data_IF_838690460999
#
_entry.id   IF_838690460999
#
_cell.length_a   1.000
_cell.length_b   1.000
_cell.length_c   1.000
_cell.angle_alpha   90.00
_cell.angle_beta   90.00
_cell.angle_gamma   90.00
#
_symmetry.space_group_name_H-M   'P 1'
#
loop_
_entity.id
_entity.type
_entity.pdbx_description
1 polymer ?
#
# COMPACT_ATOMS: atom_id res chain seq x y z
N UNK A 1 25.36 16.10 -5.69
CA UNK A 1 23.69 16.97 -5.93
C UNK A 1 22.98 16.04 -4.80
N UNK A 2 22.66 16.57 -4.02
CA UNK A 2 21.48 16.20 -3.40
C UNK A 2 20.19 15.91 -3.94
N UNK A 3 19.31 15.24 -3.48
CA UNK A 3 18.01 14.49 -4.06
C UNK A 3 16.96 15.69 -3.48
N UNK A 4 16.13 16.00 -4.37
CA UNK A 4 14.31 16.88 -3.95
C UNK A 4 14.10 16.07 -3.09
N UNK A 5 13.52 16.23 -2.07
CA UNK A 5 12.44 15.82 -1.54
C UNK A 5 11.56 14.83 -1.76
N UNK A 6 11.25 14.85 -3.45
CA UNK A 6 10.20 14.52 -4.41
C UNK A 6 10.99 12.68 -4.69
N UNK A 7 11.88 13.10 -4.99
CA UNK A 7 12.65 11.81 -5.28
C UNK A 7 13.11 11.09 -4.27
N UNK A 8 13.68 12.16 -2.92
CA UNK A 8 13.25 10.60 -2.17
C UNK A 8 12.24 10.12 -1.44
N UNK A 9 11.18 10.81 -1.72
CA UNK A 9 9.91 10.14 -1.36
C UNK A 9 9.57 8.94 -2.32
N UNK A 10 9.65 9.16 -3.80
CA UNK A 10 9.60 8.18 -5.32
C UNK A 10 10.36 6.93 -4.32
N UNK A 11 11.76 7.46 -3.98
CA UNK A 11 12.28 6.65 -3.39
C UNK A 11 12.23 5.60 -2.51
N UNK A 12 11.40 6.00 -1.55
CA UNK A 12 10.65 5.49 -0.45
C UNK A 12 9.45 4.45 -0.58
N UNK A 13 8.84 5.29 -1.55
CA UNK A 13 7.41 4.59 -1.97
C UNK A 13 8.03 2.95 -2.95
N UNK A 14 8.88 3.11 -3.31
CA UNK A 14 9.80 2.16 -4.50
C UNK A 14 9.96 0.90 -3.16
N UNK A 15 10.52 1.46 -2.43
CA UNK A 15 11.32 0.39 -1.17
C UNK A 15 10.17 0.04 -0.26
N UNK A 16 9.02 0.94 -0.23
CA UNK A 16 7.65 0.53 0.38
C UNK A 16 6.97 -0.64 -0.40
N UNK A 17 6.89 -0.35 -1.90
CA UNK A 17 6.16 -1.56 -2.47
C UNK A 17 7.05 -3.44 -2.81
N UNK A 18 8.20 -3.10 -2.75
CA UNK A 18 9.35 -4.03 -2.34
C UNK A 18 8.98 -4.92 -1.07
N UNK A 19 9.07 -4.18 -0.41
CA UNK A 19 9.15 -4.11 1.31
C UNK A 19 7.30 -4.99 0.95
N UNK A 20 5.99 -4.62 0.27
CA UNK A 20 5.02 -5.04 0.69
C UNK A 20 5.28 -6.84 -0.14
N UNK A 21 5.59 -6.66 -1.49
CA UNK A 21 6.41 -7.88 -2.19
C UNK A 21 6.95 -8.97 -1.43
N UNK A 22 7.70 -8.81 -0.78
CA UNK A 22 8.50 -9.35 -0.55
C UNK A 22 8.19 -9.93 1.29
N UNK A 23 6.89 -9.63 1.62
CA UNK A 23 6.64 -9.29 3.25
C UNK A 23 7.61 -9.15 3.73
N UNK A 24 8.66 -7.93 3.93
CA UNK A 24 9.62 -7.61 4.64
C UNK A 24 9.07 -6.93 6.09
N UNK A 25 9.11 -7.59 7.18
CA UNK A 25 8.40 -6.67 8.36
C UNK A 25 9.58 -5.71 8.48
N UNK A 26 10.62 -5.90 8.66
CA UNK A 26 11.37 -5.05 9.16
C UNK A 26 11.57 -3.77 8.57
N UNK A 27 11.23 -3.60 6.84
CA UNK A 27 11.47 -2.72 6.62
C UNK A 27 10.01 -2.11 6.34
N UNK A 28 9.15 -2.76 6.72
CA UNK A 28 7.30 -2.39 6.86
C UNK A 28 7.61 -1.79 8.25
N UNK A 29 8.10 -2.34 9.46
CA UNK A 29 8.08 -1.62 10.82
C UNK A 29 9.07 -0.27 10.43
N UNK A 30 10.11 -0.03 9.80
CA UNK A 30 10.99 1.46 9.69
C UNK A 30 10.23 2.20 8.86
N UNK A 31 9.19 2.02 7.73
CA UNK A 31 8.75 2.91 6.76
C UNK A 31 7.17 3.40 7.68
N UNK A 32 6.60 2.64 8.04
CA UNK A 32 5.84 2.86 8.74
C UNK A 32 5.78 3.31 10.59
N UNK A 33 5.64 4.23 10.80
CA UNK A 33 5.40 5.56 11.91
C UNK A 33 4.84 4.40 13.21
N UNK A 34 4.56 4.27 14.32
CA UNK A 34 4.51 3.88 15.26
C UNK A 34 3.04 4.21 15.40
N UNK A 35 2.53 5.44 15.76
CA UNK A 35 1.16 5.92 15.37
C UNK A 35 0.40 6.45 14.36
N UNK A 36 0.65 5.30 13.36
CA UNK A 36 0.60 5.86 11.93
C UNK A 36 -0.91 5.42 12.05
N UNK A 37 -1.72 6.55 11.57
CA UNK A 37 -3.00 7.03 11.28
C UNK A 37 -3.46 5.97 10.36
N UNK A 38 -3.97 4.75 10.19
CA UNK A 38 -4.33 4.10 9.10
C UNK A 38 -5.59 3.59 8.76
N UNK A 39 -6.20 4.41 7.48
CA UNK A 39 -7.63 4.25 7.10
C UNK A 39 -7.08 2.85 5.78
N UNK A 40 -7.66 1.74 6.03
CA UNK A 40 -7.90 0.76 4.90
C UNK A 40 -8.80 0.56 4.82
N UNK A 41 -8.81 -0.47 3.59
CA UNK A 41 -10.32 -0.82 2.49
C UNK A 41 -11.39 -1.39 3.33
N UNK A 42 -11.25 -2.32 4.89
CA UNK A 42 -11.43 -3.05 5.47
C UNK A 42 -11.84 -2.42 7.34
N UNK A 43 -12.95 -1.95 7.63
CA UNK A 43 -12.77 -1.71 9.10
C UNK A 43 -12.93 -0.42 9.77
N UNK A 44 -12.74 0.02 11.11
CA UNK A 44 -12.86 1.60 11.15
C UNK A 44 -10.73 1.96 11.17
N UNK A 45 -10.66 3.29 10.86
CA UNK A 45 -9.44 3.42 11.23
C UNK A 45 -9.15 3.40 12.58
N UNK A 46 -7.58 3.34 12.26
CA UNK A 46 -6.35 3.22 13.55
C UNK A 46 -5.62 3.75 14.04
N UNK A 47 -5.08 3.91 15.08
CA UNK A 47 -3.73 4.77 15.36
C UNK A 47 -2.76 3.86 15.93
N UNK A 48 -2.00 3.13 14.96
CA UNK A 48 -1.48 1.99 15.28
C UNK A 48 -0.63 1.14 13.67
N UNK A 49 0.76 1.09 14.04
CA UNK A 49 0.67 -0.01 12.68
C UNK A 49 0.80 -1.09 12.71
N UNK A 50 0.18 -1.92 13.80
CA UNK A 50 -0.32 -3.28 14.24
C UNK A 50 -0.93 -4.08 13.32
N UNK A 51 -2.26 -3.33 12.94
CA UNK A 51 -2.53 -4.15 11.77
C UNK A 51 -1.87 -4.21 10.66
N UNK A 52 -0.80 -3.54 10.17
CA UNK A 52 -0.24 -3.99 8.81
C UNK A 52 1.16 -5.09 8.69
N UNK A 53 1.36 -4.90 10.50
CA UNK A 53 2.29 -5.92 10.74
C UNK A 53 2.28 -7.31 11.00
N UNK A 54 0.41 -7.08 11.35
CA UNK A 54 -0.75 -8.68 11.56
C UNK A 54 -0.58 -9.40 10.30
N UNK A 55 -1.00 -8.56 9.22
CA UNK A 55 -1.47 -8.73 8.14
C UNK A 55 -0.26 -9.19 7.36
N UNK A 56 1.22 -8.27 7.23
CA UNK A 56 2.16 -9.47 6.82
C UNK A 56 2.67 -10.71 7.15
N UNK A 57 2.40 -10.61 8.59
CA UNK A 57 2.70 -11.92 9.29
C UNK A 57 1.88 -13.17 8.98
N UNK A 58 0.33 -12.81 8.17
CA UNK A 58 -0.35 -13.35 8.00
C UNK A 58 -0.44 -14.13 6.81
N UNK A 59 0.26 -12.74 6.16
CA UNK A 59 0.29 -13.05 4.11
C UNK A 59 2.28 -14.18 4.14
N UNK A 60 2.95 -13.95 5.23
CA UNK A 60 3.69 -14.85 4.81
C UNK A 60 3.51 -16.21 5.22
N UNK A 61 2.80 -16.85 6.72
CA UNK A 61 1.82 -17.94 6.84
C UNK A 61 1.11 -18.49 5.57
N UNK A 62 0.65 -17.59 4.76
CA UNK A 62 -0.46 -18.19 4.05
C UNK A 62 0.66 -18.62 2.80
N UNK A 63 1.54 -17.87 2.29
CA UNK A 63 2.91 -17.99 1.97
C UNK A 63 3.74 -19.52 1.94
N UNK A 64 3.92 -19.49 3.34
CA UNK A 64 4.73 -21.04 3.62
C UNK A 64 3.31 -22.05 3.42
N UNK A 65 2.68 -21.92 4.02
CA UNK A 65 1.11 -22.92 3.67
C UNK A 65 0.96 -23.44 2.21
N UNK A 66 0.85 -22.63 1.25
CA UNK A 66 0.60 -22.63 -0.21
C UNK A 66 2.03 -23.37 -0.45
N UNK A 67 3.37 -23.05 -0.22
CA UNK A 67 4.66 -23.88 -0.64
C UNK A 67 4.27 -25.12 0.02
N UNK A 68 4.31 -25.30 0.78
CA UNK A 68 3.82 -27.16 1.68
C UNK A 68 3.10 -27.89 0.89
N UNK A 69 1.48 -27.04 0.27
CA UNK A 69 0.85 -27.94 -0.28
C UNK A 69 0.73 -28.01 -1.77
N UNK A 70 2.10 -27.36 -1.91
CA UNK A 70 2.43 -27.39 -3.84
C UNK A 70 1.92 -26.16 -4.84
N UNK A 71 1.16 -25.59 -3.54
CA UNK A 71 0.06 -24.88 -4.73
C UNK A 71 1.06 -23.35 -5.18
N UNK A 72 0.92 -23.31 -6.65
CA UNK A 72 1.82 -22.25 -6.94
C UNK A 72 0.42 -20.57 -7.24
N UNK A 73 0.63 -20.12 -6.31
CA UNK A 73 -0.08 -18.99 -6.25
C UNK A 73 0.83 -17.27 -6.83
N UNK A 74 0.67 -16.66 -7.21
CA UNK A 74 1.62 -15.89 -7.72
C UNK A 74 0.96 -14.13 -7.42
N UNK A 75 1.48 -13.35 -6.94
CA UNK A 75 0.81 -11.81 -6.02
C UNK A 75 1.83 -11.03 -6.83
N UNK A 76 1.42 -9.49 -7.50
CA UNK A 76 2.41 -8.91 -7.94
C UNK A 76 1.39 -7.29 -7.69
N UNK A 77 2.33 -6.37 -7.82
CA UNK A 77 1.51 -5.16 -7.05
C UNK A 77 2.81 -3.75 -7.84
N UNK A 78 1.74 -2.77 -8.89
CA UNK A 78 2.30 -2.04 -9.08
C UNK A 78 1.97 -0.59 -8.54
N UNK A 79 2.69 0.62 -8.57
CA UNK A 79 2.70 1.87 -8.42
C UNK A 79 2.06 2.45 -9.73
N UNK A 80 1.24 2.97 -9.98
CA UNK A 80 0.97 3.69 -11.06
C UNK A 80 0.43 5.01 -10.92
N UNK A 81 0.94 5.96 -11.94
CA UNK A 81 0.58 7.70 -12.14
C UNK A 81 0.75 8.44 -10.56
N UNK A 82 2.22 7.92 -10.13
CA UNK A 82 2.58 8.49 -8.57
C UNK A 82 2.45 9.70 -8.99
N UNK A 83 2.13 10.65 -8.24
CA UNK A 83 1.90 12.19 -7.32
C UNK A 83 2.47 12.63 -6.28
N UNK A 84 3.61 13.38 -6.31
CA UNK A 84 4.10 13.83 -5.13
C UNK A 84 3.75 15.40 -4.79
N UNK A 85 3.09 15.51 -3.81
CA UNK A 85 3.17 17.11 -3.01
C UNK A 85 4.50 17.32 -1.69
N UNK A 86 5.42 17.72 -1.86
CA UNK A 86 6.05 18.09 -0.70
C UNK A 86 6.07 19.39 -0.13
N UNK A 87 5.90 19.94 1.03
CA UNK A 87 5.57 20.56 2.18
C UNK A 87 6.74 20.60 3.06
N UNK A 88 8.03 21.23 3.22
CA UNK A 88 8.52 21.27 4.07
C UNK A 88 9.09 19.69 4.83
N UNK A 89 8.93 19.36 5.84
CA UNK A 89 9.46 18.13 6.62
C UNK A 89 8.18 17.01 6.34
N UNK A 90 7.13 17.34 5.51
CA UNK A 90 5.72 16.69 5.40
C UNK A 90 5.75 16.63 3.42
N UNK A 91 5.54 15.45 3.18
CA UNK A 91 5.48 14.64 1.90
C UNK A 91 4.15 14.31 1.80
N UNK A 92 3.25 14.33 0.60
CA UNK A 92 2.10 13.75 0.15
C UNK A 92 2.57 12.77 -0.82
N UNK A 93 2.14 11.46 -1.00
CA UNK A 93 1.89 10.99 -2.35
C UNK A 93 0.67 9.98 -2.36
N UNK A 94 0.52 10.18 -3.74
CA UNK A 94 -0.90 9.70 -3.55
C UNK A 94 -0.76 8.49 -5.56
N UNK A 95 -1.39 7.66 -5.81
CA UNK A 95 -0.94 7.03 -6.80
C UNK A 95 -2.39 5.87 -6.69
N UNK A 96 -2.10 5.01 -8.00
CA UNK A 96 -3.21 3.94 -8.51
C UNK A 96 -2.15 2.87 -7.94
N UNK A 97 -2.73 1.96 -6.54
CA UNK A 97 -1.90 0.49 -7.18
C UNK A 97 -2.72 -0.33 -7.25
N UNK A 98 -2.36 -1.24 -8.28
CA UNK A 98 -2.80 -2.17 -8.95
C UNK A 98 -1.97 -3.72 -8.64
N UNK A 99 -3.09 -4.54 -7.88
CA UNK A 99 -2.78 -6.11 -7.34
C UNK A 99 -3.35 -7.11 -8.50
N UNK A 100 -2.19 -7.92 -9.10
CA UNK A 100 -2.36 -9.11 -9.95
C UNK A 100 -2.65 -10.45 -9.08
N UNK A 101 -3.82 -11.32 -9.31
CA UNK A 101 -3.76 -12.47 -8.51
C UNK A 101 -3.51 -13.47 -9.64
N UNK A 102 -2.22 -14.20 -9.95
CA UNK A 102 -2.45 -15.37 -10.86
C UNK A 102 -2.30 -16.72 -10.08
N UNK A 103 -3.05 -17.54 -10.42
CA UNK A 103 -2.84 -19.24 -10.06
C UNK A 103 -3.73 -19.94 -10.89
N UNK A 104 -4.30 -21.27 -10.01
CA UNK A 104 -4.64 -22.35 -11.22
C UNK A 104 -6.09 -22.18 -11.48
N UNK A 105 -7.04 -21.34 -12.18
CA UNK A 105 -8.24 -20.62 -12.04
C UNK A 105 -8.38 -19.65 -11.43
N UNK A 106 -7.40 -18.88 -11.22
CA UNK A 106 -7.43 -17.39 -10.72
C UNK A 106 -6.66 -16.40 -11.70
N UNK A 107 -7.52 -15.79 -12.02
CA UNK A 107 -6.66 -14.73 -13.01
C UNK A 107 -7.60 -13.29 -12.44
N UNK A 108 -7.15 -12.81 -10.87
CA UNK A 108 -7.89 -11.27 -10.48
C UNK A 108 -7.36 -10.41 -10.58
N UNK A 109 -7.46 -8.63 -11.40
CA UNK A 109 -6.76 -8.11 -10.79
C UNK A 109 -7.66 -6.91 -10.24
N UNK A 110 -7.01 -5.67 -9.03
CA UNK A 110 -7.69 -5.47 -8.47
C UNK A 110 -6.79 -3.93 -8.35
N UNK A 111 -7.90 -2.91 -8.45
CA UNK A 111 -7.15 -1.25 -7.99
C UNK A 111 -7.55 -1.00 -7.21
N UNK A 112 -6.45 -0.08 -6.44
CA UNK A 112 -6.93 0.79 -5.08
C UNK A 112 -6.19 2.37 -5.53
N UNK A 113 -7.03 3.48 -4.54
CA UNK A 113 -6.32 4.53 -4.64
C UNK A 113 -5.67 4.47 -3.21
N UNK A 114 -4.50 5.07 -3.15
CA UNK A 114 -3.57 5.24 -2.11
C UNK A 114 -3.22 6.83 -2.01
N UNK A 115 -3.61 6.86 -0.47
CA UNK A 115 -2.80 8.10 -0.37
C UNK A 115 -1.81 8.14 0.98
N UNK A 116 -0.43 8.58 0.73
CA UNK A 116 0.46 8.39 1.91
C UNK A 116 0.82 9.68 2.45
N UNK A 117 0.67 9.65 3.87
CA UNK A 117 1.26 11.12 4.51
C UNK A 117 3.16 10.77 5.12
N UNK A 118 3.60 11.33 4.18
CA UNK A 118 5.25 11.32 5.01
C UNK A 118 5.45 12.26 5.79
N UNK A 119 6.42 11.83 7.01
CA UNK A 119 7.20 12.87 7.78
C UNK A 119 8.34 12.63 7.74
N UNK A 120 9.35 13.21 7.99
CA UNK A 120 10.31 13.62 8.52
C UNK A 120 10.52 14.17 9.78
N UNK A 121 11.07 12.79 10.79
CA UNK A 121 10.75 12.95 12.49
C UNK A 121 12.55 12.39 12.43
N UNK A 122 13.51 13.56 13.05
CA UNK A 122 14.84 12.86 13.63
C UNK A 122 15.75 12.26 12.39
N UNK A 123 15.20 13.32 10.80
CA UNK A 123 16.07 13.21 10.03
C UNK A 123 16.15 11.74 9.31
N UNK A 124 14.45 10.86 9.29
CA UNK A 124 13.99 10.06 9.16
C UNK A 124 12.27 10.29 8.18
N UNK A 125 12.42 9.85 7.17
CA UNK A 125 10.92 9.85 6.55
C UNK A 125 10.37 8.50 7.09
N UNK A 126 9.16 8.41 7.52
CA UNK A 126 8.15 7.47 7.98
C UNK A 126 6.63 8.32 7.13
N UNK A 127 6.05 7.17 7.34
CA UNK A 127 4.97 6.81 7.18
C UNK A 127 3.81 7.69 8.27
N UNK A 128 3.12 8.25 8.46
CA UNK A 128 2.20 8.80 9.82
C UNK A 128 0.77 8.69 9.45
N UNK A 129 0.21 8.96 8.42
CA UNK A 129 -0.93 8.18 7.34
C UNK A 129 -0.70 7.45 6.74
N UNK A 130 -2.57 6.46 6.19
CA UNK A 130 -2.09 6.17 4.94
C UNK A 130 -3.88 5.31 4.91
N UNK A 131 -3.87 6.03 3.81
CA UNK A 131 -5.59 5.67 3.20
C UNK A 131 -5.69 5.03 1.71
N UNK A 132 -6.22 3.82 1.99
CA UNK A 132 -6.60 2.97 0.76
C UNK A 132 -7.78 3.23 0.56
N UNK A 133 -8.29 3.36 -0.65
CA UNK A 133 -9.71 2.77 -0.95
C UNK A 133 -9.67 1.72 -2.40
N UNK A 134 -10.71 1.15 -2.61
CA UNK A 134 -11.30 0.69 -3.87
C UNK A 134 -11.24 1.13 -5.22
N UNK A 135 -11.16 1.45 -6.28
CA UNK A 135 -11.32 1.86 -7.35
C UNK A 135 -12.06 1.25 -7.93
N UNK A 136 -13.98 2.14 -7.95
CA UNK A 136 -14.83 1.66 -8.54
C UNK A 136 -14.45 1.24 -10.04
N UNK A 137 -15.71 0.30 -10.49
CA UNK A 137 -15.87 0.35 -12.11
C UNK A 137 -16.66 1.25 -12.23
N UNK A 138 -16.61 1.13 -13.99
CA UNK A 138 -17.80 2.20 -14.01
C UNK A 138 -19.09 2.16 -13.69
N UNK A 139 -19.52 0.72 -13.64
CA UNK A 139 -21.18 0.44 -13.37
C UNK A 139 -21.10 0.54 -11.71
N UNK A 140 -20.22 0.35 -10.67
CA UNK A 140 -20.19 0.77 -9.40
C UNK A 140 -20.55 2.20 -9.09
N UNK A 141 -19.75 2.62 -9.84
CA UNK A 141 -19.54 4.13 -9.93
C UNK A 141 -20.67 5.01 -10.33
N UNK A 142 -21.36 5.15 -11.32
CA UNK A 142 -22.73 5.11 -12.08
C UNK A 142 -24.03 4.31 -11.12
N UNK A 143 -23.64 3.64 -10.44
CA UNK A 143 -24.99 3.77 -9.32
C UNK A 143 -24.56 4.47 -7.87
N UNK A 144 -23.54 4.89 -7.54
CA UNK A 144 -22.87 5.74 -6.74
C UNK A 144 -24.00 7.41 -7.33
N UNK A 145 -23.71 7.55 -8.34
CA UNK A 145 -23.95 8.76 -8.98
C UNK A 145 -25.91 8.90 -9.08
N UNK A 146 -26.03 8.09 -9.25
CA UNK A 146 -27.76 7.87 -9.16
C UNK A 146 -27.84 7.86 -10.73
N UNK A 147 -26.74 7.61 -11.56
CA UNK A 147 -27.39 7.55 -12.72
C UNK A 147 -27.44 6.07 -13.90
N UNK A 148 -27.63 5.24 -12.93
CA UNK A 148 -27.75 3.75 -13.44
C UNK A 148 -29.58 3.73 -12.90
N UNK A 149 -30.44 3.49 -13.64
CA UNK A 149 -31.88 2.71 -13.72
C UNK A 149 -31.66 1.46 -13.72
#
# INVERSE_FOLDING_TARGET
MSQTIEQQILAHEDELIQAKRGLDLDALQRLYADDLLLTGVLGDPTCSKSAIVEEAKRGLAERESAAASGKTFQASGENEDVKIAAHGDTAIASYRFVVKFKGENIDIQRRYRTTNVWMKREGRWQIVAAHTAPILDPKQAAMLSGEAQ
#
